data_IF_133110913606
#
_entry.id   IF_133110913606
#
_cell.length_a   1.000
_cell.length_b   1.000
_cell.length_c   1.000
_cell.angle_alpha   90.00
_cell.angle_beta   90.00
_cell.angle_gamma   90.00
#
_symmetry.space_group_name_H-M   'P 1'
#
loop_
_entity.id
_entity.type
_entity.pdbx_description
1 polymer ?
#
# COMPACT_ATOMS: atom_id res chain seq x y z
N UNK A 1 23.55 -21.22 -3.17
CA UNK A 1 21.93 -20.45 -3.97
C UNK A 1 21.10 -21.48 -2.98
N UNK A 2 20.32 -20.81 -1.69
CA UNK A 2 19.52 -20.94 -0.56
C UNK A 2 18.87 -19.76 -0.62
N UNK A 3 17.79 -19.78 -0.35
CA UNK A 3 16.45 -19.21 0.43
C UNK A 3 16.96 -17.98 1.41
N UNK A 4 16.53 -16.74 1.02
CA UNK A 4 16.20 -15.62 2.07
C UNK A 4 14.51 -15.69 1.97
N UNK A 5 14.25 -16.07 3.35
CA UNK A 5 12.86 -16.36 3.21
C UNK A 5 12.35 -15.17 4.17
N UNK A 6 11.14 -14.47 3.70
CA UNK A 6 10.19 -13.62 4.74
C UNK A 6 10.56 -13.65 5.96
N UNK A 7 11.09 -12.50 5.67
CA UNK A 7 10.58 -11.60 7.26
C UNK A 7 10.70 -10.14 7.27
N UNK A 8 9.07 -9.63 7.17
CA UNK A 8 8.93 -8.76 7.84
C UNK A 8 7.65 -8.16 7.85
N UNK A 9 6.96 -7.69 9.25
CA UNK A 9 5.75 -7.50 9.34
C UNK A 9 4.72 -8.61 10.08
N UNK A 10 5.46 -9.54 10.80
CA UNK A 10 4.79 -10.08 12.25
C UNK A 10 4.92 -9.20 13.30
N UNK A 11 4.04 -8.30 13.72
CA UNK A 11 4.08 -7.07 15.07
C UNK A 11 3.48 -7.81 16.23
N UNK A 12 4.91 -7.76 16.69
CA UNK A 12 5.31 -8.78 18.29
C UNK A 12 3.75 -8.03 19.32
N UNK A 13 2.49 -8.72 19.48
CA UNK A 13 2.07 -8.49 20.50
C UNK A 13 1.86 -9.81 21.35
N UNK A 14 2.33 -9.90 22.66
CA UNK A 14 1.83 -11.29 23.33
C UNK A 14 0.19 -11.19 23.77
N UNK A 15 -0.48 -11.81 24.33
CA UNK A 15 -1.33 -12.41 25.06
C UNK A 15 -2.43 -11.68 24.71
N UNK A 16 -4.06 -12.50 24.96
CA UNK A 16 -4.28 -13.96 25.00
C UNK A 16 -5.60 -14.36 24.12
N UNK A 17 -5.75 -16.22 24.03
CA UNK A 17 -6.37 -16.90 23.70
C UNK A 17 -7.69 -16.80 23.45
N UNK A 18 -8.65 -17.26 22.89
CA UNK A 18 -9.85 -18.20 22.54
C UNK A 18 -9.94 -18.41 21.48
N UNK A 19 -10.08 -19.66 21.03
CA UNK A 19 -10.53 -20.62 20.41
C UNK A 19 -10.47 -20.48 18.94
N UNK A 20 -9.61 -21.67 18.28
CA UNK A 20 -10.08 -22.21 16.55
C UNK A 20 -9.88 -21.78 15.87
N UNK A 21 -8.50 -21.03 15.42
CA UNK A 21 -8.21 -20.84 13.42
C UNK A 21 -6.41 -20.73 14.35
N UNK A 22 -5.76 -21.93 13.17
CA UNK A 22 -4.42 -22.18 12.69
C UNK A 22 -3.77 -20.98 12.24
N UNK A 23 -2.30 -20.89 12.21
CA UNK A 23 -1.86 -19.85 12.08
C UNK A 23 -1.86 -18.83 10.76
N UNK A 24 -2.28 -19.93 9.80
CA UNK A 24 -2.66 -19.07 8.86
C UNK A 24 -4.04 -18.22 8.69
N UNK A 25 -4.92 -18.57 9.45
CA UNK A 25 -6.47 -17.86 9.97
C UNK A 25 -5.96 -16.47 10.52
N UNK A 26 -5.12 -16.41 11.74
CA UNK A 26 -5.02 -15.44 12.30
C UNK A 26 -3.93 -14.35 11.54
N UNK A 27 -3.40 -14.53 10.40
CA UNK A 27 -2.40 -14.02 9.19
C UNK A 27 -3.85 -13.68 8.26
N UNK A 28 -4.45 -13.87 8.23
CA UNK A 28 -5.50 -13.85 6.82
C UNK A 28 -6.38 -12.31 7.93
N UNK A 29 -7.02 -12.78 8.91
CA UNK A 29 -7.75 -11.76 9.51
C UNK A 29 -6.77 -10.55 9.71
N UNK A 30 -5.86 -11.02 10.40
CA UNK A 30 -4.82 -9.68 10.20
C UNK A 30 -4.81 -8.85 8.96
N UNK A 31 -4.49 -9.67 7.89
CA UNK A 31 -4.50 -8.74 6.49
C UNK A 31 -5.94 -8.05 6.05
N UNK A 32 -6.80 -8.34 6.54
CA UNK A 32 -8.29 -7.73 6.34
C UNK A 32 -7.99 -6.92 7.29
N UNK A 33 -8.36 -6.52 8.24
CA UNK A 33 -7.99 -5.74 8.98
C UNK A 33 -7.22 -4.68 8.91
N UNK A 34 -6.34 -4.55 8.26
CA UNK A 34 -5.18 -3.83 7.70
C UNK A 34 -5.95 -3.44 6.19
N UNK A 35 -5.97 -4.10 5.34
CA UNK A 35 -6.87 -3.48 4.21
C UNK A 35 -7.89 -2.55 4.43
N UNK A 36 -8.57 -3.20 5.37
CA UNK A 36 -9.75 -2.66 5.64
C UNK A 36 -9.97 -0.70 6.53
N UNK A 37 -8.75 -1.30 7.81
CA UNK A 37 -8.01 0.34 8.03
C UNK A 37 -7.59 0.85 7.16
N UNK A 38 -6.85 0.55 6.11
CA UNK A 38 -6.40 1.13 5.00
C UNK A 38 -6.89 2.32 3.96
N UNK A 39 -8.21 1.20 3.69
CA UNK A 39 -8.99 1.67 3.11
C UNK A 39 -9.89 3.03 3.90
N UNK A 40 -10.26 2.79 5.00
CA UNK A 40 -10.82 3.44 5.86
C UNK A 40 -10.11 5.43 6.00
N UNK A 41 -8.54 4.78 6.40
CA UNK A 41 -7.89 6.09 6.62
C UNK A 41 -7.82 6.80 5.67
N UNK A 42 -7.37 6.27 4.36
CA UNK A 42 -7.66 7.05 3.14
C UNK A 42 -8.84 7.84 2.88
N UNK A 43 -9.71 7.31 2.73
CA UNK A 43 -10.89 7.89 2.52
C UNK A 43 -11.78 9.46 3.57
N UNK A 44 -11.20 9.23 5.35
CA UNK A 44 -11.22 9.69 6.24
C UNK A 44 -10.11 11.03 6.19
N UNK A 45 -9.04 10.41 5.45
CA UNK A 45 -7.93 11.62 5.50
C UNK A 45 -7.87 12.89 4.63
N UNK A 46 -8.15 14.16 5.03
CA UNK A 46 -7.97 14.94 3.93
C UNK A 46 -6.67 15.36 3.00
N UNK A 47 -7.15 15.53 1.84
CA UNK A 47 -5.58 15.65 0.72
C UNK A 47 -4.53 16.47 1.05
N UNK A 48 -4.68 17.19 1.61
CA UNK A 48 -3.55 17.94 2.33
C UNK A 48 -2.74 17.39 3.20
N UNK A 49 -3.47 16.47 3.87
CA UNK A 49 -2.34 15.65 4.89
C UNK A 49 -1.82 14.68 4.04
N UNK A 50 -2.38 14.12 3.03
CA UNK A 50 -1.80 13.20 2.30
C UNK A 50 -0.88 13.35 1.31
N UNK A 51 -0.47 14.51 0.57
CA UNK A 51 0.23 15.38 -0.15
C UNK A 51 1.57 15.91 0.83
N UNK A 52 1.39 16.30 2.20
CA UNK A 52 2.28 16.95 2.77
C UNK A 52 2.83 15.03 3.49
N UNK A 53 2.36 14.08 4.35
CA UNK A 53 3.42 12.85 4.22
C UNK A 53 3.58 11.95 2.43
N UNK A 54 3.54 12.25 1.61
CA UNK A 54 3.66 12.25 0.02
C UNK A 54 5.17 12.97 -0.04
N UNK A 55 4.88 13.85 0.73
CA UNK A 55 6.12 14.88 -0.04
C UNK A 55 7.52 15.12 1.29
N UNK A 56 6.95 14.55 2.48
CA UNK A 56 7.70 14.25 3.71
C UNK A 56 8.82 12.80 3.18
N UNK A 57 7.86 11.72 2.42
CA UNK A 57 8.39 10.73 2.72
C UNK A 57 9.50 10.76 1.05
N UNK A 58 8.81 11.26 0.49
CA UNK A 58 9.95 11.98 -1.13
C UNK A 58 11.22 12.33 -0.19
N UNK A 59 11.27 13.25 0.50
CA UNK A 59 12.52 14.50 0.91
C UNK A 59 13.19 12.91 1.95
N UNK A 60 12.65 12.10 1.74
CA UNK A 60 13.20 11.07 3.26
C UNK A 60 13.89 10.40 2.51
N UNK A 61 13.09 10.07 1.55
CA UNK A 61 13.78 8.54 0.82
C UNK A 61 14.95 9.52 -0.39
N UNK A 62 15.46 10.23 -0.57
CA UNK A 62 15.87 11.01 -1.59
C UNK A 62 17.10 11.39 -0.83
N UNK A 63 16.58 11.38 0.41
CA UNK A 63 18.07 12.06 1.75
C UNK A 63 18.90 11.24 2.51
N UNK A 64 17.69 10.36 3.47
CA UNK A 64 18.34 9.60 4.38
C UNK A 64 18.37 8.18 3.83
N UNK A 65 17.36 7.82 3.42
CA UNK A 65 16.97 6.12 2.70
C UNK A 65 17.63 6.04 1.49
N UNK A 66 18.32 6.14 1.15
CA UNK A 66 19.12 6.32 -0.27
C UNK A 66 19.41 4.52 -0.16
N UNK A 67 19.54 4.04 0.61
CA UNK A 67 19.57 2.47 0.04
C UNK A 67 19.44 1.98 -1.42
N UNK A 68 20.19 0.94 -1.74
CA UNK A 68 20.14 0.16 -3.15
C UNK A 68 19.15 -1.39 -2.42
N UNK A 69 19.47 -1.46 -1.29
CA UNK A 69 19.07 -2.47 -0.89
C UNK A 69 17.20 -2.49 -0.31
N UNK A 70 16.75 -3.00 -0.87
CA UNK A 70 15.04 -2.57 -0.72
C UNK A 70 14.78 -2.75 1.04
N UNK A 71 15.10 -4.20 1.82
CA UNK A 71 15.01 -4.18 2.73
C UNK A 71 15.38 -3.17 4.03
N UNK A 72 17.08 -2.88 3.61
CA UNK A 72 17.76 -1.51 4.26
C UNK A 72 16.62 -0.25 4.06
N UNK A 73 16.27 -0.09 2.89
CA UNK A 73 15.18 1.16 2.30
C UNK A 73 14.28 0.96 3.24
N UNK A 74 13.17 0.10 3.04
CA UNK A 74 12.18 0.06 3.41
C UNK A 74 11.98 0.20 5.37
N UNK A 75 12.81 -0.51 5.69
CA UNK A 75 13.05 -0.27 7.13
C UNK A 75 13.68 1.05 7.45
N UNK A 76 14.12 2.16 6.96
CA UNK A 76 14.32 3.23 6.66
C UNK A 76 13.56 4.12 6.47
N UNK A 77 12.68 3.69 5.60
CA UNK A 77 10.87 4.86 5.49
C UNK A 77 10.17 4.23 6.43
N UNK A 78 10.38 2.97 7.10
CA UNK A 78 8.82 3.01 8.29
C UNK A 78 9.75 3.64 9.37
N UNK A 79 10.92 3.62 9.77
CA UNK A 79 11.44 4.09 10.70
C UNK A 79 11.28 5.76 10.57
N UNK A 80 11.42 6.61 9.48
CA UNK A 80 11.07 7.88 9.19
C UNK A 80 9.55 8.12 9.22
N UNK A 81 8.43 7.18 8.54
CA UNK A 81 7.50 7.54 8.84
C UNK A 81 6.55 7.27 9.97
N UNK A 82 7.21 6.60 10.94
CA UNK A 82 6.77 6.45 12.42
C UNK A 82 6.94 7.45 13.19
N UNK A 83 8.07 8.31 13.51
CA UNK A 83 8.83 9.56 13.62
C UNK A 83 7.67 10.65 13.13
N UNK A 84 7.20 10.37 11.78
CA UNK A 84 6.19 11.64 11.41
C UNK A 84 5.09 11.51 12.05
N UNK A 85 4.86 10.09 12.30
CA UNK A 85 3.04 10.38 12.53
C UNK A 85 3.24 10.46 14.11
N UNK A 86 4.64 10.48 14.71
CA UNK A 86 4.38 10.37 16.38
C UNK A 86 3.39 12.07 16.56
N UNK A 87 3.99 13.28 15.43
CA UNK A 87 3.80 14.04 15.65
C UNK A 87 1.80 14.55 15.66
N UNK A 88 1.18 13.67 15.09
CA UNK A 88 0.24 13.62 15.07
C UNK A 88 -0.55 13.88 16.47
N UNK A 89 -2.01 15.03 16.62
CA UNK A 89 -2.31 15.45 17.42
C UNK A 89 -2.90 14.33 18.51
N UNK A 90 -3.83 13.76 17.76
CA UNK A 90 -4.93 12.59 18.31
C UNK A 90 -4.20 10.70 17.70
N UNK A 91 -4.74 9.76 19.07
CA UNK A 91 -4.66 8.67 18.72
C UNK A 91 -4.74 7.88 17.34
N UNK A 92 -5.80 8.65 17.10
CA UNK A 92 -6.78 7.96 16.19
C UNK A 92 -6.04 8.74 14.96
N UNK A 93 -5.70 9.98 14.66
CA UNK A 93 -4.88 10.43 13.71
C UNK A 93 -3.48 9.87 13.49
N UNK A 94 -2.78 9.33 14.55
CA UNK A 94 -1.38 8.89 14.79
C UNK A 94 -1.54 7.43 13.94
N UNK A 95 -2.81 6.78 13.92
CA UNK A 95 -3.24 4.94 13.71
C UNK A 95 -3.12 5.62 12.20
N UNK A 96 -4.31 6.66 11.67
CA UNK A 96 -4.59 6.98 10.06
C UNK A 96 -3.35 7.22 9.34
N UNK A 97 -2.50 7.58 9.76
CA UNK A 97 -1.15 8.32 9.55
C UNK A 97 -0.47 7.29 9.68
N UNK A 98 0.11 6.04 10.34
CA UNK A 98 0.43 4.66 9.82
C UNK A 98 -0.01 4.01 8.99
N UNK A 99 -1.33 3.83 8.99
CA UNK A 99 -1.94 3.12 7.28
C UNK A 99 -1.61 4.07 6.53
N UNK A 100 -2.19 5.58 5.85
CA UNK A 100 -1.38 5.80 4.60
C UNK A 100 0.19 5.96 4.41
N UNK A 101 0.80 5.91 5.17
CA UNK A 101 2.46 6.50 5.36
C UNK A 101 2.61 4.57 4.88
N UNK A 102 2.23 3.77 5.26
CA UNK A 102 2.88 2.32 4.86
C UNK A 102 2.49 2.77 3.58
N UNK A 103 1.02 2.61 2.95
CA UNK A 103 0.67 2.58 1.20
C UNK A 103 1.99 3.47 0.73
N UNK A 104 1.24 4.91 0.93
CA UNK A 104 2.88 5.47 -0.16
C UNK A 104 3.94 4.96 -0.07
N UNK A 105 4.28 4.42 1.06
CA UNK A 105 5.89 3.25 1.49
C UNK A 105 5.51 2.59 -0.12
N UNK A 106 4.45 1.40 0.54
CA UNK A 106 4.38 0.16 -0.41
C UNK A 106 4.25 0.84 -1.60
N UNK A 107 3.37 1.60 -2.27
CA UNK A 107 3.30 2.02 -3.71
C UNK A 107 4.96 2.37 -4.12
N UNK A 108 5.30 3.59 -3.49
CA UNK A 108 6.86 4.09 -4.00
C UNK A 108 7.36 2.99 -3.86
N UNK A 109 8.28 1.92 -3.53
CA UNK A 109 8.91 0.87 -3.43
C UNK A 109 8.55 -0.39 -4.93
N UNK A 110 7.06 0.10 -5.10
CA UNK A 110 6.28 -1.15 -5.82
C UNK A 110 6.35 -0.24 -7.45
N UNK A 111 6.31 0.59 -7.49
CA UNK A 111 6.81 1.55 -8.65
C UNK A 111 7.39 0.79 -9.96
N UNK A 112 8.03 0.18 -10.16
CA UNK A 112 8.97 -0.76 -10.86
C UNK A 112 8.13 -2.10 -11.40
N UNK A 113 6.93 -2.27 -10.70
CA UNK A 113 6.26 -3.56 -10.97
C UNK A 113 5.00 -2.93 -11.94
N UNK A 114 5.00 -1.70 -11.96
CA UNK A 114 3.71 -1.19 -12.86
C UNK A 114 4.45 -0.28 -13.53
N UNK A 115 5.50 0.43 -13.82
CA UNK A 115 5.92 0.85 -14.48
C UNK A 115 7.26 0.27 -14.69
N UNK A 116 7.54 -0.23 -16.42
CA UNK A 116 8.57 -0.67 -16.56
C UNK A 116 9.38 -0.08 -16.99
N UNK A 117 11.12 -0.42 -16.82
CA UNK A 117 12.01 0.36 -17.01
C UNK A 117 12.29 1.53 -18.74
N UNK A 118 11.72 0.86 -19.97
CA UNK A 118 11.50 1.97 -20.76
C UNK A 118 10.50 2.69 -20.98
N UNK A 119 9.40 2.41 -20.40
CA UNK A 119 8.19 3.49 -20.25
C UNK A 119 9.01 4.65 -18.91
N UNK A 120 9.60 4.15 -17.79
CA UNK A 120 10.09 5.28 -17.05
C UNK A 120 11.36 5.87 -17.71
N UNK A 121 11.94 5.44 -18.50
CA UNK A 121 13.04 5.98 -19.39
C UNK A 121 12.15 6.76 -20.21
N UNK A 122 11.07 6.98 -20.77
CA UNK A 122 10.87 7.28 -21.98
C UNK A 122 9.93 8.77 -21.28
N UNK A 123 9.79 8.38 -19.93
CA UNK A 123 8.74 9.59 -19.62
C UNK A 123 9.83 10.53 -19.19
N UNK A 124 11.15 10.01 -18.21
CA UNK A 124 12.40 11.00 -17.80
C UNK A 124 13.10 11.71 -18.98
N UNK A 125 13.14 10.97 -20.30
CA UNK A 125 13.64 11.89 -21.24
C UNK A 125 12.78 12.69 -22.07
N UNK A 126 11.29 12.62 -22.27
CA UNK A 126 10.36 13.65 -22.51
C UNK A 126 9.38 14.31 -22.34
N UNK A 127 9.27 14.27 -20.75
CA UNK A 127 8.59 15.00 -19.87
C UNK A 127 9.07 16.12 -19.23
N UNK A 128 8.43 17.43 -19.26
CA UNK A 128 9.12 18.26 -18.48
C UNK A 128 8.79 18.31 -16.47
N UNK A 129 7.75 17.38 -16.23
CA UNK A 129 7.33 17.12 -15.26
C UNK A 129 6.95 15.81 -15.36
N UNK A 130 8.00 15.43 -14.72
CA UNK A 130 8.09 13.84 -14.35
C UNK A 130 7.39 13.18 -13.41
N UNK A 131 7.03 13.67 -12.58
CA UNK A 131 6.89 13.11 -10.92
C UNK A 131 5.00 13.43 -11.72
N UNK A 132 4.75 14.54 -12.17
CA UNK A 132 3.39 14.53 -12.08
C UNK A 132 2.72 13.15 -13.34
N UNK A 133 4.12 13.10 -14.49
CA UNK A 133 3.68 11.85 -15.33
C UNK A 133 3.75 10.61 -14.89
N UNK A 134 4.74 10.48 -14.39
CA UNK A 134 4.71 9.25 -13.18
C UNK A 134 3.37 9.01 -12.60
N UNK A 135 2.69 9.75 -11.66
CA UNK A 135 1.79 9.81 -10.77
C UNK A 135 0.55 9.41 -11.91
N UNK A 136 0.51 9.91 -12.93
CA UNK A 136 -0.74 9.68 -14.08
C UNK A 136 -0.88 8.29 -14.55
N UNK A 137 0.16 7.76 -15.07
CA UNK A 137 0.95 6.79 -15.80
C UNK A 137 0.29 5.24 -14.75
N UNK A 138 0.90 5.52 -13.07
CA UNK A 138 0.66 4.97 -11.93
C UNK A 138 -0.90 4.85 -11.85
N UNK A 139 -1.77 6.11 -11.81
CA UNK A 139 -3.01 5.85 -11.85
C UNK A 139 -3.59 5.49 -12.67
N UNK A 140 -3.42 5.39 -13.91
CA UNK A 140 -4.17 4.21 -15.23
C UNK A 140 -3.89 3.11 -14.90
N UNK A 141 -2.59 2.70 -14.35
CA UNK A 141 -2.30 1.32 -13.73
C UNK A 141 -3.32 -0.04 -12.96
N UNK A 142 -3.32 1.29 -11.69
CA UNK A 142 -4.14 1.59 -10.57
C UNK A 142 -5.64 1.13 -10.73
N UNK A 143 -6.36 1.91 -11.94
CA UNK A 143 -7.57 1.82 -12.42
C UNK A 143 -7.75 0.77 -13.36
N UNK A 144 -7.05 0.41 -14.19
CA UNK A 144 -6.79 -1.10 -14.55
C UNK A 144 -7.30 -2.12 -13.59
N UNK A 145 -5.97 -2.21 -12.61
CA UNK A 145 -6.04 -3.41 -11.90
C UNK A 145 -7.43 -3.42 -10.73
N UNK A 146 -8.04 -2.04 -10.65
CA UNK A 146 -9.19 -1.84 -9.52
C UNK A 146 -10.26 -2.49 -10.90
N UNK A 147 -10.58 -2.28 -12.05
CA UNK A 147 -11.56 -2.91 -12.84
C UNK A 147 -11.13 -4.24 -12.70
N UNK A 148 -10.25 -4.93 -13.42
CA UNK A 148 -10.01 -6.11 -12.94
C UNK A 148 -10.56 -6.93 -12.20
N UNK A 149 -10.78 -6.30 -10.59
CA UNK A 149 -11.15 -6.95 -9.05
C UNK A 149 -12.24 -7.00 -9.18
N UNK A 150 -12.70 -5.77 -9.84
CA UNK A 150 -14.18 -5.34 -9.71
C UNK A 150 -15.40 -6.40 -11.01
N UNK A 151 -14.43 -7.12 -11.79
CA UNK A 151 -15.15 -7.45 -12.99
C UNK A 151 -14.72 -9.08 -12.39
N UNK A 152 -13.29 -9.18 -11.15
CA UNK A 152 -13.41 -10.91 -10.62
C UNK A 152 -14.48 -11.69 -10.09
N UNK A 153 -14.24 -12.52 -9.92
CA UNK A 153 -14.66 -13.76 -8.91
C UNK A 153 -14.83 -12.92 -7.33
N UNK A 154 -13.75 -12.22 -7.01
CA UNK A 154 -13.07 -12.12 -5.73
C UNK A 154 -14.20 -10.50 -5.29
N UNK A 155 -14.67 -10.32 -5.92
CA UNK A 155 -15.36 -9.07 -5.42
C UNK A 155 -17.31 -9.48 -5.55
N UNK A 156 -16.67 -10.24 -3.99
CA UNK A 156 -18.18 -11.00 -3.30
C UNK A 156 -18.48 -9.50 -2.58
N UNK A 157 -19.21 -8.47 -2.64
CA UNK A 157 -19.22 -7.08 -1.88
C UNK A 157 -20.50 -6.56 -2.20
N UNK A 158 -22.14 -6.58 -2.01
CA UNK A 158 -22.29 -5.46 -1.98
C UNK A 158 -22.49 -4.26 -1.88
N UNK A 159 -22.13 -4.10 -0.79
CA UNK A 159 -21.88 -2.47 -0.12
C UNK A 159 -20.68 -2.09 -0.41
N UNK A 160 -20.02 -0.93 -0.45
CA UNK A 160 -18.43 -0.27 -1.52
C UNK A 160 -18.06 -0.13 0.28
N UNK A 161 -18.05 -0.81 1.42
CA UNK A 161 -17.86 -0.63 3.00
C UNK A 161 -16.24 -1.14 2.73
N UNK A 162 -15.06 -0.69 3.82
CA UNK A 162 -14.16 -1.08 3.58
C UNK A 162 -14.17 -2.44 4.34
N UNK A 163 -14.82 -2.79 5.49
CA UNK A 163 -14.83 -4.06 5.68
C UNK A 163 -15.40 -5.24 5.02
N UNK A 164 -16.06 -5.00 3.73
CA UNK A 164 -17.02 -6.22 2.67
C UNK A 164 -16.11 -6.04 1.72
N UNK A 165 -14.78 -5.26 1.23
CA UNK A 165 -13.82 -5.14 0.58
C UNK A 165 -12.42 -5.37 0.27
N UNK A 166 -12.08 -5.79 1.94
CA UNK A 166 -10.98 -6.33 2.13
C UNK A 166 -10.62 -8.11 1.82
N UNK A 167 -11.52 -8.93 2.28
CA UNK A 167 -11.29 -10.24 1.63
C UNK A 167 -11.43 -10.60 0.66
N UNK A 168 -11.94 -9.58 -0.38
CA UNK A 168 -11.89 -9.68 -2.15
C UNK A 168 -10.66 -8.97 -2.41
N UNK A 169 -10.39 -8.38 -1.70
CA UNK A 169 -8.96 -7.33 -1.66
C UNK A 169 -7.73 -8.64 -1.84
N UNK A 170 -7.87 -8.86 -0.61
CA UNK A 170 -6.58 -10.20 -0.38
C UNK A 170 -7.00 -11.42 -1.42
N UNK A 171 -7.59 -11.86 -1.49
CA UNK A 171 -8.31 -13.01 -2.41
C UNK A 171 -7.33 -12.65 -3.84
N UNK A 172 -8.16 -11.84 -3.87
CA UNK A 172 -7.59 -11.49 -5.15
C UNK A 172 -6.11 -10.95 -5.81
N UNK A 173 -5.68 -10.10 -4.54
CA UNK A 173 -4.13 -10.37 -4.71
C UNK A 173 -3.05 -10.94 -4.63
N UNK A 174 -3.87 -12.54 -3.44
CA UNK A 174 -2.95 -13.82 -3.79
C UNK A 174 -3.19 -14.39 -4.75
N UNK A 175 -4.55 -14.48 -5.83
CA UNK A 175 -4.42 -15.01 -6.91
C UNK A 175 -3.77 -14.33 -7.84
N UNK A 176 -3.46 -13.24 -8.49
CA UNK A 176 -2.77 -12.70 -8.96
C UNK A 176 -0.92 -12.66 -8.77
N UNK A 177 -0.72 -12.40 -7.53
CA UNK A 177 0.70 -12.51 -7.39
C UNK A 177 1.42 -13.81 -7.66
N UNK A 178 0.46 -15.02 -7.16
CA UNK A 178 1.06 -16.38 -8.13
C UNK A 178 0.73 -16.24 -9.39
N UNK A 179 -0.08 -15.64 -10.24
CA UNK A 179 0.06 -15.54 -11.46
C UNK A 179 0.73 -14.68 -12.35
N UNK A 180 0.91 -13.57 -11.78
CA UNK A 180 1.75 -12.18 -11.94
C UNK A 180 3.12 -11.89 -11.52
N UNK A 181 3.97 -10.89 -12.32
CA UNK A 181 4.88 -10.60 -11.87
C UNK A 181 5.09 -9.12 -10.55
N UNK A 182 3.78 -9.88 -9.86
CA UNK A 182 3.15 -8.27 -8.88
C UNK A 182 3.41 -9.20 -7.62
N UNK A 183 3.87 -8.35 -6.21
CA UNK A 183 3.88 -9.16 -5.15
C UNK A 183 2.66 -8.52 -4.73
N UNK A 184 2.29 -9.54 -3.63
CA UNK A 184 0.81 -9.46 -2.96
C UNK A 184 0.56 -7.52 -2.19
N UNK A 185 2.07 -7.35 -1.74
CA UNK A 185 1.75 -5.71 -1.49
C UNK A 185 1.87 -5.01 -2.52
N UNK A 186 2.39 -4.97 -3.14
CA UNK A 186 1.79 -4.10 -4.43
C UNK A 186 1.10 -3.99 -5.21
N UNK A 187 -0.41 -5.56 -5.06
CA UNK A 187 -1.41 -5.28 -5.97
C UNK A 187 -2.28 -4.73 -4.51
N UNK A 188 -2.21 -4.73 -3.13
CA UNK A 188 -2.82 -4.67 -2.47
C UNK A 188 -2.43 -3.08 -2.13
N UNK A 189 -1.52 -2.57 -2.32
CA UNK A 189 -1.28 -0.99 -1.96
C UNK A 189 -1.84 -0.32 -3.20
N UNK A 190 -2.05 -1.04 -4.54
CA UNK A 190 -2.27 0.03 -5.63
C UNK A 190 -4.45 -0.13 -5.72
N UNK A 191 -4.46 -1.35 -5.14
CA UNK A 191 -5.83 -1.66 -4.99
C UNK A 191 -6.52 -0.59 -4.25
N UNK A 192 -5.90 -0.71 -2.85
CA UNK A 192 -6.34 0.44 -1.36
C UNK A 192 -6.17 1.30 -1.44
N UNK A 193 -4.86 2.01 -2.43
CA UNK A 193 -4.89 3.75 -2.63
C UNK A 193 -6.22 3.99 -3.70
N UNK A 194 -6.18 3.36 -4.83
CA UNK A 194 -6.86 3.58 -5.56
C UNK A 194 -8.59 3.57 -5.28
N UNK A 195 -9.00 2.74 -4.64
CA UNK A 195 -10.78 2.31 -3.69
C UNK A 195 -10.61 3.12 -2.85
N UNK A 196 -9.69 4.24 -1.69
CA UNK A 196 -9.39 4.37 -0.83
C UNK A 196 -9.86 6.42 -1.41
N UNK A 197 -9.01 6.50 -2.38
CA UNK A 197 -9.28 8.33 -2.98
C UNK A 197 -10.40 8.32 -3.90
N UNK A 198 -10.86 7.38 -4.48
CA UNK A 198 -11.69 7.47 -5.71
C UNK A 198 -13.09 8.04 -4.86
N UNK A 199 -13.39 7.69 -3.80
CA UNK A 199 -14.56 8.57 -2.92
C UNK A 199 -14.27 9.97 -2.88
N UNK A 200 -13.12 10.54 -2.80
CA UNK A 200 -12.62 11.48 -2.94
C UNK A 200 -12.63 12.81 -3.92
N UNK A 201 -13.10 12.04 -5.29
CA UNK A 201 -13.15 13.00 -6.40
C UNK A 201 -14.47 12.96 -6.99
N UNK A 202 -15.71 12.49 -6.57
CA UNK A 202 -16.50 12.76 -7.24
C UNK A 202 -17.51 13.35 -5.99
#
# INVERSE_FOLDING_TARGET
MKNLGVILFILVIKTQISHGSGPNAVSKERRHDYIAGAIASLRKTPSDKLNAAMDYLNVVENDHCRSHFIDLKLKCLIGESKSYCKDMPSADERNKCQFYSDLIIINKLSQKNFIGTHTHYNIMKNKIDVDTEIRRVLGLRYAGLTTEFAMSRHLNCPRSTAKCLAPGIDSYCLATADARNLTWQSCVGALVWFVGLSRNRF
#
